data_IF_832248702117
#
_entry.id   IF_832248702117
#
_cell.length_a   1.000
_cell.length_b   1.000
_cell.length_c   1.000
_cell.angle_alpha   90.00
_cell.angle_beta   90.00
_cell.angle_gamma   90.00
#
_symmetry.space_group_name_H-M   'P 1'
#
loop_
_entity.id
_entity.type
_entity.pdbx_description
1 polymer ?
#
# COMPACT_ATOMS: atom_id res chain seq x y z
N UNK A 1 5.58 -39.50 -52.66
CA UNK A 1 5.42 -38.09 -52.16
C UNK A 1 4.66 -37.82 -50.84
N UNK A 2 5.65 -38.26 -50.02
CA UNK A 2 5.52 -38.17 -48.42
C UNK A 2 4.91 -36.67 -48.12
N UNK A 3 3.57 -36.97 -47.70
CA UNK A 3 3.16 -35.04 -47.20
C UNK A 3 3.92 -35.13 -45.39
N UNK A 4 4.64 -34.19 -45.31
CA UNK A 4 5.01 -33.99 -43.72
C UNK A 4 3.96 -33.16 -43.04
N UNK A 5 3.17 -33.44 -42.24
CA UNK A 5 2.25 -32.63 -41.46
C UNK A 5 3.02 -32.15 -40.17
N UNK A 6 3.47 -30.95 -40.43
CA UNK A 6 4.03 -29.89 -39.64
C UNK A 6 2.85 -29.61 -38.41
N UNK A 7 2.65 -30.07 -37.78
CA UNK A 7 2.02 -29.70 -35.76
C UNK A 7 3.01 -28.73 -35.45
N UNK A 8 2.16 -27.54 -35.96
CA UNK A 8 2.59 -26.18 -34.69
C UNK A 8 1.89 -26.86 -33.20
N UNK A 9 2.85 -26.81 -32.00
CA UNK A 9 2.30 -26.39 -31.08
C UNK A 9 1.01 -25.33 -30.53
N UNK A 10 0.31 -25.31 -30.43
CA UNK A 10 -0.53 -23.97 -30.15
C UNK A 10 -0.82 -24.48 -28.90
N UNK A 11 -0.09 -24.41 -27.69
CA UNK A 11 -0.64 -25.14 -26.39
C UNK A 11 0.72 -24.23 -25.23
N UNK A 12 0.72 -23.13 -25.46
CA UNK A 12 1.99 -23.10 -24.07
C UNK A 12 1.19 -21.14 -23.41
N UNK A 13 0.74 -20.49 -24.00
CA UNK A 13 0.20 -19.28 -23.59
C UNK A 13 -0.98 -19.07 -22.69
N UNK A 14 -1.62 -20.45 -22.73
CA UNK A 14 -2.72 -20.09 -21.65
C UNK A 14 -2.78 -20.33 -20.07
N UNK A 15 -1.40 -21.25 -19.67
CA UNK A 15 -1.30 -20.93 -18.20
C UNK A 15 -0.81 -19.71 -17.31
N UNK A 16 -0.42 -18.99 -18.24
CA UNK A 16 0.18 -17.53 -17.43
C UNK A 16 -1.00 -16.57 -17.18
N UNK A 17 -1.49 -16.59 -18.12
CA UNK A 17 -2.94 -15.23 -17.55
C UNK A 17 -3.82 -16.10 -16.42
N UNK A 18 -4.15 -17.70 -16.65
CA UNK A 18 -5.00 -17.59 -15.16
C UNK A 18 -4.19 -17.59 -14.14
N UNK A 19 -3.01 -18.39 -14.14
CA UNK A 19 -1.56 -17.68 -13.12
C UNK A 19 -2.27 -16.49 -12.34
N UNK A 20 -2.08 -15.72 -13.23
CA UNK A 20 -2.04 -13.92 -12.86
C UNK A 20 -3.65 -12.95 -12.27
N UNK A 21 -4.40 -13.69 -12.99
CA UNK A 21 -6.17 -13.47 -12.59
C UNK A 21 -6.66 -14.10 -10.79
N UNK A 22 -5.87 -15.49 -10.96
CA UNK A 22 -6.12 -15.81 -9.19
C UNK A 22 -5.42 -15.12 -8.49
N UNK A 23 -4.35 -13.99 -8.61
CA UNK A 23 -3.31 -13.65 -7.45
C UNK A 23 -3.92 -11.88 -7.44
N UNK A 24 -4.63 -11.56 -7.59
CA UNK A 24 -5.64 -10.29 -7.88
C UNK A 24 -7.04 -10.69 -6.99
N UNK A 25 -7.45 -11.61 -7.06
CA UNK A 25 -8.66 -11.72 -6.59
C UNK A 25 -8.63 -11.78 -4.84
N UNK A 26 -7.63 -11.03 -4.70
CA UNK A 26 -7.35 -11.05 -2.84
C UNK A 26 -7.43 -8.90 -3.15
N UNK A 27 -9.11 -8.70 -2.59
CA UNK A 27 -8.85 -7.31 -2.55
C UNK A 27 -8.96 -7.16 -1.41
N UNK A 28 -8.24 -5.91 -0.88
CA UNK A 28 -7.83 -5.20 0.53
C UNK A 28 -8.30 -3.80 0.67
N UNK A 29 -8.92 -2.94 1.87
CA UNK A 29 -9.61 -2.42 2.11
C UNK A 29 -8.64 -1.33 3.05
N UNK A 30 -8.44 -0.07 3.07
CA UNK A 30 -8.41 0.32 4.68
C UNK A 30 -9.47 0.37 5.79
N UNK A 31 -9.00 0.06 6.48
CA UNK A 31 -10.21 -0.42 7.74
C UNK A 31 -11.41 1.22 7.57
N UNK A 32 -10.96 2.30 7.23
CA UNK A 32 -12.04 3.32 7.37
C UNK A 32 -12.98 2.93 6.03
N UNK A 33 -12.80 2.19 5.26
CA UNK A 33 -13.30 2.07 3.96
C UNK A 33 -14.94 0.97 4.63
N UNK A 34 -14.80 0.50 5.85
CA UNK A 34 -15.94 -0.41 6.59
C UNK A 34 -16.24 0.93 7.57
N UNK A 35 -18.21 0.71 6.86
CA UNK A 35 -18.54 1.84 7.67
C UNK A 35 -19.03 1.90 9.01
N UNK A 36 -18.70 0.75 9.80
CA UNK A 36 -18.29 0.75 11.00
C UNK A 36 -17.67 -0.59 11.62
N UNK A 37 -16.89 0.03 12.93
CA UNK A 37 -16.14 -1.33 13.18
C UNK A 37 -17.02 -2.18 14.14
N UNK A 38 -17.82 -3.13 13.49
CA UNK A 38 -18.69 -4.20 14.11
C UNK A 38 -18.65 -5.77 13.74
N UNK A 39 -18.71 -6.82 14.37
CA UNK A 39 -18.50 -8.05 14.02
C UNK A 39 -19.58 -7.95 12.22
N UNK A 40 -20.75 -7.67 12.68
CA UNK A 40 -22.02 -7.72 11.17
C UNK A 40 -20.81 -7.21 9.87
N UNK A 41 -20.56 -5.86 9.70
CA UNK A 41 -20.04 -4.79 9.52
C UNK A 41 -18.64 -5.72 8.90
N UNK A 42 -17.95 -6.10 9.31
CA UNK A 42 -16.64 -6.86 8.99
C UNK A 42 -16.91 -7.98 8.22
N UNK A 43 -17.93 -8.52 9.09
CA UNK A 43 -18.78 -10.23 7.61
C UNK A 43 -19.00 -9.64 6.39
N UNK A 44 -19.98 -8.66 6.84
CA UNK A 44 -20.60 -8.54 4.95
C UNK A 44 -19.63 -8.05 4.22
N UNK A 45 -18.57 -7.55 4.73
CA UNK A 45 -17.68 -7.01 4.08
C UNK A 45 -16.77 -7.84 3.08
N UNK A 46 -16.76 -8.94 3.76
CA UNK A 46 -15.89 -10.37 3.58
C UNK A 46 -16.93 -11.19 2.45
N UNK A 47 -18.15 -11.46 3.17
CA UNK A 47 -18.94 -12.38 2.68
C UNK A 47 -19.50 -12.01 1.46
N UNK A 48 -20.20 -10.63 1.44
CA UNK A 48 -20.97 -9.99 0.38
C UNK A 48 -20.35 -9.26 -0.94
N UNK A 49 -19.32 -8.50 0.21
CA UNK A 49 -18.23 -7.38 -0.77
C UNK A 49 -16.87 -8.42 -1.00
N UNK A 50 -16.54 -9.12 -1.12
CA UNK A 50 -15.43 -10.14 -0.79
C UNK A 50 -14.51 -9.70 -1.16
N UNK A 51 -13.98 -8.19 0.18
CA UNK A 51 -12.96 -7.98 1.08
C UNK A 51 -11.74 -9.01 1.45
N UNK A 52 -10.84 -9.17 1.98
CA UNK A 52 -10.15 -10.43 2.39
C UNK A 52 -9.06 -9.81 3.06
N UNK A 53 -8.70 -8.27 3.10
CA UNK A 53 -7.60 -7.80 3.68
C UNK A 53 -7.80 -6.33 3.90
N UNK A 54 -7.00 -6.11 5.32
CA UNK A 54 -7.59 -4.93 5.84
C UNK A 54 -6.00 -4.51 6.05
N UNK A 55 -6.43 -3.13 5.78
CA UNK A 55 -4.86 -2.46 6.52
C UNK A 55 -5.34 -1.43 7.82
N UNK A 56 -5.04 -1.65 8.83
CA UNK A 56 -5.00 -0.75 9.76
C UNK A 56 -4.05 0.53 9.77
N UNK A 57 -5.17 1.78 10.21
CA UNK A 57 -4.23 3.01 10.80
C UNK A 57 -3.44 2.75 12.25
N UNK A 58 -2.63 2.95 12.82
CA UNK A 58 -2.05 2.80 13.69
C UNK A 58 -2.08 3.69 14.51
N UNK A 59 -2.25 5.22 14.11
CA UNK A 59 -2.72 6.58 14.95
C UNK A 59 -3.57 6.29 15.98
N UNK A 60 -4.50 5.55 15.78
CA UNK A 60 -5.26 4.88 17.25
C UNK A 60 -4.30 4.19 18.61
N UNK A 61 -2.94 4.26 18.39
CA UNK A 61 -2.55 3.34 18.76
C UNK A 61 -1.10 4.38 19.73
N UNK A 62 -1.66 5.73 19.31
CA UNK A 62 -0.34 6.39 20.03
C UNK A 62 -1.20 8.07 20.30
N UNK A 63 -0.58 8.93 20.99
CA UNK A 63 -1.00 10.03 21.83
C UNK A 63 -2.08 10.06 22.70
N UNK A 64 -2.38 8.90 23.12
CA UNK A 64 -3.57 8.54 23.94
C UNK A 64 -3.52 7.83 25.43
N UNK A 65 -3.91 7.32 26.09
CA UNK A 65 -3.65 6.41 27.31
C UNK A 65 -3.81 4.55 27.40
N UNK A 66 -3.24 3.83 27.96
CA UNK A 66 -3.18 2.43 27.72
C UNK A 66 -4.47 2.05 27.71
N UNK A 67 -4.80 2.48 28.41
CA UNK A 67 -6.93 2.26 28.46
C UNK A 67 -7.74 2.66 27.33
N UNK A 68 -7.17 3.43 26.80
CA UNK A 68 -7.38 4.05 25.30
C UNK A 68 -7.00 3.34 23.70
N UNK A 69 -5.84 2.71 24.48
CA UNK A 69 -5.38 1.61 23.34
C UNK A 69 -6.50 0.26 23.73
N UNK A 70 -6.21 -0.06 24.40
CA UNK A 70 -6.47 -1.42 24.90
C UNK A 70 -8.44 -1.48 24.48
N UNK A 71 -9.14 -0.16 24.70
CA UNK A 71 -10.39 -0.10 24.05
C UNK A 71 -10.45 -0.18 22.84
N UNK A 72 -9.49 0.13 22.00
CA UNK A 72 -9.25 0.32 20.61
C UNK A 72 -9.24 -0.94 20.29
N UNK A 73 -8.35 -2.17 20.65
CA UNK A 73 -7.73 -3.14 19.95
C UNK A 73 -9.03 -4.17 20.41
N UNK A 74 -9.49 -3.98 21.84
CA UNK A 74 -10.21 -4.69 21.94
C UNK A 74 -11.57 -4.66 20.43
N UNK A 75 -12.35 -3.72 20.12
CA UNK A 75 -13.21 -3.51 19.36
C UNK A 75 -12.73 -3.67 18.07
N UNK A 76 -11.37 -3.40 17.64
CA UNK A 76 -10.88 -4.15 16.48
C UNK A 76 -10.81 -5.64 16.19
N UNK A 77 -10.61 -6.01 17.21
CA UNK A 77 -10.74 -7.25 17.34
C UNK A 77 -11.75 -8.35 17.68
N UNK A 78 -12.52 -8.00 18.38
CA UNK A 78 -14.24 -8.18 18.35
C UNK A 78 -14.89 -8.37 16.83
N UNK A 79 -14.73 -7.24 16.20
CA UNK A 79 -15.28 -7.01 14.47
C UNK A 79 -14.47 -7.61 13.58
N UNK A 80 -13.35 -8.14 14.24
CA UNK A 80 -12.19 -9.06 13.52
C UNK A 80 -12.44 -10.43 13.18
N UNK A 81 -12.99 -10.37 14.84
CA UNK A 81 -13.35 -12.09 15.05
C UNK A 81 -14.53 -12.65 14.01
N UNK A 82 -14.11 -13.93 13.93
CA UNK A 82 -15.04 -14.49 12.89
C UNK A 82 -15.70 -14.26 11.65
N UNK A 83 -15.24 -12.52 11.26
CA UNK A 83 -15.19 -12.06 9.99
C UNK A 83 -14.91 -12.97 8.65
N UNK A 84 -13.98 -13.33 8.77
CA UNK A 84 -13.14 -14.22 7.86
C UNK A 84 -11.97 -13.20 7.26
N UNK A 85 -11.64 -11.95 7.25
CA UNK A 85 -11.21 -10.68 7.12
C UNK A 85 -9.64 -11.50 7.69
N UNK A 86 -8.28 -10.68 7.23
CA UNK A 86 -7.29 -11.03 7.50
C UNK A 86 -6.35 -9.66 7.74
N UNK A 87 -5.47 -9.65 8.53
CA UNK A 87 -5.09 -7.77 8.78
C UNK A 87 -3.42 -8.06 7.85
N UNK A 88 -3.59 -7.66 6.42
CA UNK A 88 -2.34 -7.03 5.41
C UNK A 88 -1.46 -6.14 6.29
N UNK A 89 -1.64 -5.40 6.46
CA UNK A 89 -0.45 -4.00 6.51
C UNK A 89 -1.46 -3.39 7.77
N UNK A 90 -0.02 -2.97 8.71
CA UNK A 90 -0.53 -1.60 9.67
C UNK A 90 0.30 -0.65 9.10
N UNK A 91 -0.78 0.95 8.80
CA UNK A 91 0.11 2.03 8.61
C UNK A 91 0.42 2.92 9.82
N UNK A 92 1.92 3.66 9.59
CA UNK A 92 2.45 4.16 10.80
C UNK A 92 2.12 5.74 10.73
N UNK A 93 1.86 6.11 12.24
CA UNK A 93 1.26 7.84 12.23
C UNK A 93 1.95 8.57 11.66
N UNK A 94 1.81 10.02 10.53
CA UNK A 94 2.53 10.42 9.79
C UNK A 94 2.60 12.20 10.42
N UNK A 95 1.73 12.49 11.13
CA UNK A 95 1.55 13.82 11.83
C UNK A 95 2.57 14.64 12.54
N UNK A 96 2.77 15.89 11.68
CA UNK A 96 3.28 16.69 12.45
C UNK A 96 3.60 17.32 13.39
N UNK A 97 2.40 17.15 14.80
CA UNK A 97 2.64 17.37 16.07
C UNK A 97 2.89 16.77 16.53
N UNK A 98 3.37 15.42 16.27
CA UNK A 98 4.33 14.40 17.20
C UNK A 98 5.47 14.05 16.46
N UNK A 99 6.47 13.13 17.38
CA UNK A 99 7.61 12.59 16.60
C UNK A 99 7.09 11.44 15.56
N UNK A 100 6.98 11.67 14.37
CA UNK A 100 6.71 10.81 13.24
C UNK A 100 7.09 10.95 11.80
N UNK A 101 8.54 11.35 12.08
CA UNK A 101 9.47 12.08 10.69
C UNK A 101 10.47 10.89 10.85
N UNK A 102 11.33 9.95 9.97
CA UNK A 102 12.52 9.51 10.12
C UNK A 102 13.15 10.79 9.84
N UNK A 103 12.92 11.64 9.15
CA UNK A 103 13.91 12.21 7.68
C UNK A 103 13.94 13.54 8.15
N UNK A 104 13.49 13.63 9.74
CA UNK A 104 13.45 15.38 10.12
C UNK A 104 14.69 15.24 10.46
N UNK A 105 15.05 16.98 10.56
CA UNK A 105 16.81 17.59 10.57
C UNK A 105 16.94 17.64 12.30
N UNK A 106 16.02 17.42 13.25
CA UNK A 106 16.47 17.36 14.62
C UNK A 106 16.87 15.61 14.33
N UNK A 107 17.71 15.12 15.35
CA UNK A 107 18.28 14.08 15.86
C UNK A 107 17.61 13.33 16.71
N UNK A 108 17.29 14.11 18.22
CA UNK A 108 16.25 13.80 18.86
C UNK A 108 15.09 13.49 18.54
N UNK A 109 14.46 13.79 17.55
CA UNK A 109 12.89 14.00 17.26
C UNK A 109 12.48 12.73 16.14
N UNK A 110 13.88 12.42 15.34
CA UNK A 110 14.02 11.14 14.46
C UNK A 110 14.18 9.38 15.69
N UNK A 111 15.21 10.43 16.91
CA UNK A 111 15.09 8.58 17.81
C UNK A 111 13.75 8.73 18.26
N UNK A 112 13.19 9.50 19.02
CA UNK A 112 11.86 9.63 19.25
C UNK A 112 11.02 9.10 18.62
N UNK A 113 10.86 9.49 17.27
CA UNK A 113 9.86 8.43 16.29
C UNK A 113 10.55 7.06 16.34
N UNK A 114 11.51 6.58 15.96
CA UNK A 114 12.12 5.33 16.23
C UNK A 114 11.37 4.80 17.18
N UNK A 115 11.43 5.26 18.78
CA UNK A 115 10.87 4.67 20.01
C UNK A 115 9.57 4.55 19.76
N UNK A 116 9.23 5.63 19.47
CA UNK A 116 7.44 5.48 19.54
C UNK A 116 7.02 4.34 18.02
N UNK A 117 7.41 4.39 17.34
CA UNK A 117 6.92 3.59 16.20
C UNK A 117 7.22 2.36 16.81
N UNK A 118 8.53 1.96 17.41
CA UNK A 118 8.45 0.60 18.25
C UNK A 118 7.24 0.50 19.33
N UNK A 119 6.93 1.41 19.55
CA UNK A 119 5.93 0.95 21.29
C UNK A 119 4.70 0.71 20.29
N UNK A 120 4.42 1.29 18.99
CA UNK A 120 2.80 1.44 18.73
C UNK A 120 2.88 -0.07 17.90
N UNK A 121 4.60 -0.35 17.04
CA UNK A 121 4.01 -1.56 16.67
C UNK A 121 3.86 -2.99 17.63
N UNK A 122 4.79 -2.90 18.85
CA UNK A 122 4.23 -4.00 19.64
C UNK A 122 2.93 -3.68 20.53
N UNK A 123 2.14 -2.40 20.25
CA UNK A 123 0.79 -2.69 20.19
C UNK A 123 -0.18 -3.03 19.46
N UNK A 124 0.29 -2.96 18.09
CA UNK A 124 -0.23 -3.72 17.19
C UNK A 124 0.03 -5.07 17.01
N UNK A 125 0.58 -6.08 17.19
CA UNK A 125 0.92 -7.23 17.25
C UNK A 125 -0.49 -7.59 18.27
N UNK A 126 -1.02 -6.63 18.76
CA UNK A 126 -2.29 -7.19 20.09
C UNK A 126 -3.53 -7.70 19.05
N UNK A 127 -3.73 -6.74 17.66
CA UNK A 127 -4.69 -6.62 16.64
C UNK A 127 -4.51 -7.76 15.87
N UNK A 128 -3.19 -8.54 15.83
CA UNK A 128 -3.22 -9.79 14.29
C UNK A 128 -1.69 -9.54 14.14
N UNK A 129 -1.33 -10.33 13.41
CA UNK A 129 -0.20 -10.88 12.56
C UNK A 129 -0.17 -10.12 11.46
N UNK A 130 0.59 -8.98 11.29
CA UNK A 130 0.50 -8.32 9.81
C UNK A 130 1.79 -8.49 9.09
N UNK A 131 1.79 -8.41 7.60
CA UNK A 131 3.40 -9.47 6.81
C UNK A 131 3.80 -7.74 6.55
N UNK A 132 3.13 -6.12 6.59
CA UNK A 132 3.63 -4.97 6.13
C UNK A 132 3.34 -3.39 7.19
N UNK A 133 4.39 -2.95 7.24
CA UNK A 133 4.58 -1.81 7.72
C UNK A 133 4.77 -0.53 7.50
N UNK A 134 3.52 -0.17 6.95
CA UNK A 134 3.94 0.80 5.56
C UNK A 134 3.92 2.34 6.25
N UNK A 135 5.21 3.03 6.01
CA UNK A 135 5.60 4.26 6.45
C UNK A 135 5.48 5.44 5.32
N UNK A 136 5.24 6.57 5.76
CA UNK A 136 5.96 8.21 4.99
C UNK A 136 7.26 7.86 5.11
N UNK A 137 7.80 8.72 4.12
CA UNK A 137 9.58 8.39 4.28
C UNK A 137 9.62 10.17 4.89
N UNK A 138 8.57 11.37 5.17
CA UNK A 138 8.54 12.26 6.05
C UNK A 138 7.33 12.43 5.98
N UNK A 139 7.08 13.64 7.04
CA UNK A 139 5.92 14.26 7.39
C UNK A 139 5.53 15.86 7.03
N UNK A 140 6.56 16.03 6.34
CA UNK A 140 6.34 17.23 5.82
C UNK A 140 5.83 17.29 4.81
N UNK A 141 4.95 18.17 4.09
CA UNK A 141 4.54 18.45 2.88
C UNK A 141 5.12 18.62 1.43
N UNK A 142 6.11 20.17 2.15
CA UNK A 142 6.90 20.55 1.03
C UNK A 142 8.12 20.63 1.74
N UNK A 143 9.50 19.92 1.06
CA UNK A 143 10.86 19.77 1.29
C UNK A 143 11.12 20.38 0.13
N UNK A 144 12.75 21.53 0.40
CA UNK A 144 12.92 22.00 -0.96
C UNK A 144 14.30 21.43 -1.12
N UNK A 145 14.42 21.33 -2.56
CA UNK A 145 15.75 21.07 -3.13
C UNK A 145 17.20 21.00 -2.67
N UNK A 146 17.13 21.93 -1.69
CA UNK A 146 18.27 22.25 -0.81
C UNK A 146 18.35 21.46 -0.02
N UNK A 147 17.10 21.01 1.01
CA UNK A 147 17.16 20.24 1.91
C UNK A 147 17.20 18.75 1.81
N UNK A 148 16.20 18.25 0.47
CA UNK A 148 16.18 16.52 0.39
C UNK A 148 17.64 15.94 0.37
N UNK A 149 18.57 16.37 -0.22
CA UNK A 149 19.52 15.73 -0.10
C UNK A 149 20.19 15.28 1.28
N UNK A 150 20.14 16.15 2.36
CA UNK A 150 20.35 15.55 3.89
C UNK A 150 19.00 14.86 4.18
N UNK A 151 17.84 15.30 4.23
CA UNK A 151 16.53 14.58 4.74
C UNK A 151 16.84 13.18 3.93
N UNK A 152 17.17 12.86 2.87
CA UNK A 152 17.01 11.30 2.53
C UNK A 152 18.03 10.63 2.95
N UNK A 153 19.52 11.30 3.69
CA UNK A 153 20.50 10.67 4.06
C UNK A 153 20.22 10.50 5.72
N UNK A 154 19.11 11.07 6.57
CA UNK A 154 18.74 11.20 7.91
C UNK A 154 17.82 9.93 7.89
N UNK A 155 16.60 9.59 6.71
CA UNK A 155 16.01 8.64 5.89
C UNK A 155 16.72 7.30 6.22
N UNK A 156 17.63 7.28 5.29
CA UNK A 156 18.71 6.22 5.30
C UNK A 156 19.13 5.84 6.44
N UNK A 157 19.94 6.81 7.47
CA UNK A 157 20.34 6.29 8.75
C UNK A 157 19.48 5.61 9.99
N UNK A 158 18.56 6.06 9.71
CA UNK A 158 16.70 5.47 10.18
C UNK A 158 16.55 4.37 9.69
N UNK A 159 16.77 4.40 8.68
CA UNK A 159 16.10 2.80 7.38
C UNK A 159 17.41 1.45 7.75
N UNK A 160 18.09 2.00 7.91
CA UNK A 160 19.22 0.97 7.78
C UNK A 160 19.05 0.29 9.75
N UNK A 161 18.17 0.73 10.76
CA UNK A 161 18.32 0.70 11.94
C UNK A 161 16.77 -0.13 12.13
N UNK A 162 15.91 0.46 11.29
CA UNK A 162 14.56 0.21 11.54
C UNK A 162 13.71 -0.75 10.59
N UNK A 163 14.45 -1.24 9.31
CA UNK A 163 14.09 -2.22 8.54
C UNK A 163 14.56 -3.52 9.20
N UNK A 164 15.87 -3.92 9.79
CA UNK A 164 16.01 -5.13 10.46
C UNK A 164 15.45 -5.30 11.64
N UNK A 165 15.16 -4.13 12.14
CA UNK A 165 14.49 -4.96 13.41
C UNK A 165 13.15 -4.95 13.79
N UNK A 166 12.04 -4.45 12.54
CA UNK A 166 10.92 -4.79 12.34
C UNK A 166 11.03 -6.33 11.53
N UNK A 167 11.88 -6.42 10.26
CA UNK A 167 12.04 -7.84 10.57
C UNK A 167 12.06 -9.15 11.46
N UNK A 168 13.12 -8.64 12.36
CA UNK A 168 13.33 -9.70 13.75
C UNK A 168 12.27 -9.80 14.61
N UNK A 169 11.90 -8.35 15.21
CA UNK A 169 11.05 -8.57 16.04
C UNK A 169 9.32 -8.89 15.87
N UNK A 170 9.08 -8.54 14.42
CA UNK A 170 7.64 -8.80 13.99
C UNK A 170 7.54 -9.87 13.17
N UNK A 171 8.94 -10.05 12.47
CA UNK A 171 8.64 -10.98 10.82
C UNK A 171 7.76 -10.17 10.17
N UNK A 172 7.83 -8.64 9.91
CA UNK A 172 6.97 -7.79 8.79
C UNK A 172 8.36 -7.35 7.65
N UNK A 173 7.52 -6.83 6.54
CA UNK A 173 8.12 -5.64 5.88
C UNK A 173 8.05 -4.46 5.62
N UNK A 174 9.11 -3.52 5.72
CA UNK A 174 8.88 -2.28 5.85
C UNK A 174 9.03 -1.57 4.79
N UNK A 175 7.48 -0.95 4.11
CA UNK A 175 7.54 -0.40 2.85
C UNK A 175 7.58 1.08 2.88
N UNK A 176 8.30 1.87 2.48
CA UNK A 176 8.35 3.04 1.99
C UNK A 176 6.90 3.46 1.08
N UNK A 177 6.32 4.59 1.57
CA UNK A 177 5.24 4.98 0.28
C UNK A 177 5.75 6.40 -0.40
N UNK A 178 4.96 5.99 -1.58
CA UNK A 178 5.46 7.56 -2.32
C UNK A 178 4.54 8.47 -2.08
N UNK A 179 4.59 9.69 -2.37
CA UNK A 179 4.03 10.58 -1.62
C UNK A 179 3.90 12.24 -2.77
N UNK A 180 2.57 12.72 -2.40
CA UNK A 180 2.15 13.63 -3.04
C UNK A 180 3.23 15.28 -3.20
N UNK A 181 2.86 16.39 -4.24
CA UNK A 181 3.53 17.25 -4.05
C UNK A 181 4.89 17.44 -4.02
N UNK A 182 5.61 18.15 -2.89
CA UNK A 182 6.71 18.15 -2.53
C UNK A 182 7.25 18.03 -1.27
N UNK A 183 6.67 16.92 -0.66
CA UNK A 183 6.97 15.62 -0.03
C UNK A 183 8.75 15.02 -0.31
N UNK A 184 8.93 14.53 0.75
CA UNK A 184 10.18 13.38 0.27
C UNK A 184 9.65 12.23 0.09
N UNK A 185 10.11 11.42 -1.32
CA UNK A 185 9.49 10.87 -1.74
C UNK A 185 8.45 10.93 -3.21
N UNK A 186 8.44 12.06 -3.55
CA UNK A 186 7.16 12.41 -4.47
C UNK A 186 7.91 11.96 -6.17
N UNK A 187 8.73 11.41 -5.94
CA UNK A 187 9.45 11.44 -7.81
C UNK A 187 10.03 10.06 -7.84
N UNK A 188 10.67 9.75 -8.59
CA UNK A 188 11.61 7.98 -9.04
C UNK A 188 12.59 9.00 -8.61
N UNK A 189 13.17 9.53 -8.48
CA UNK A 189 15.13 10.35 -8.38
C UNK A 189 15.10 10.14 -6.78
N UNK A 190 13.88 10.21 -6.19
CA UNK A 190 14.27 9.96 -4.46
C UNK A 190 14.66 8.06 -4.20
N UNK A 191 13.09 7.59 -4.77
CA UNK A 191 13.56 6.14 -5.01
C UNK A 191 14.30 5.29 -5.64
N UNK A 192 15.30 5.78 -6.65
CA UNK A 192 16.62 5.09 -7.06
C UNK A 192 17.54 5.64 -5.88
N UNK A 193 17.54 6.28 -5.55
CA UNK A 193 18.60 7.26 -4.51
C UNK A 193 18.24 6.29 -3.15
N UNK A 194 17.14 6.01 -2.85
CA UNK A 194 16.97 5.25 -1.63
C UNK A 194 17.28 3.85 -1.75
N UNK A 195 17.21 2.94 -2.91
CA UNK A 195 17.14 1.88 -3.87
C UNK A 195 18.55 1.10 -3.72
N UNK A 196 19.11 2.53 -4.37
CA UNK A 196 20.81 2.59 -4.46
C UNK A 196 21.06 2.42 -2.38
N UNK A 197 21.00 2.93 -1.78
CA UNK A 197 21.60 3.27 -0.37
C UNK A 197 21.02 2.53 0.32
N UNK A 198 20.04 1.87 0.33
CA UNK A 198 19.32 1.06 1.61
C UNK A 198 18.89 -0.21 0.79
N UNK A 199 19.43 -1.34 1.75
CA UNK A 199 19.43 -2.71 1.68
C UNK A 199 18.19 -3.08 2.34
N UNK A 200 17.87 -3.73 1.36
CA UNK A 200 16.52 -4.73 1.81
C UNK A 200 15.15 -3.64 1.40
N UNK A 201 15.63 -2.81 1.07
CA UNK A 201 13.92 -1.64 0.64
C UNK A 201 13.15 -1.54 0.06
N UNK A 202 11.88 -1.97 0.63
CA UNK A 202 10.69 -2.19 -0.43
C UNK A 202 9.72 -0.81 -0.25
N UNK A 203 8.69 -1.11 -1.07
CA UNK A 203 7.88 0.19 -1.67
C UNK A 203 6.29 -0.39 -0.97
N UNK A 204 5.76 0.81 -0.73
CA UNK A 204 4.44 0.91 -0.84
C UNK A 204 3.43 1.57 -2.14
N UNK A 205 3.12 0.98 -2.88
CA UNK A 205 3.04 1.69 -3.93
C UNK A 205 1.47 2.51 -4.19
N UNK A 206 1.73 3.75 -4.34
CA UNK A 206 0.18 4.78 -4.33
C UNK A 206 0.16 5.25 -5.65
N UNK A 207 -1.16 4.49 -5.93
CA UNK A 207 -1.17 5.15 -7.82
C UNK A 207 -1.61 6.57 -7.87
N UNK A 208 -2.20 7.53 -6.93
CA UNK A 208 -2.47 8.64 -6.64
C UNK A 208 -1.56 9.65 -6.19
N UNK A 209 -0.61 9.14 -5.82
CA UNK A 209 0.75 10.35 -4.97
C UNK A 209 1.43 10.93 -6.26
N UNK A 210 1.64 10.63 -7.20
CA UNK A 210 2.74 10.82 -8.45
C UNK A 210 1.92 12.31 -9.03
N UNK A 211 2.34 12.79 -8.74
CA UNK A 211 1.67 14.20 -9.47
C UNK A 211 2.71 14.63 -10.84
N UNK A 212 3.99 14.37 -10.87
CA UNK A 212 5.14 14.72 -11.73
C UNK A 212 5.32 13.90 -12.60
N UNK A 213 4.59 12.60 -12.41
CA UNK A 213 4.90 11.81 -13.61
C UNK A 213 3.91 10.55 -13.65
N UNK A 214 4.38 9.14 -14.43
CA UNK A 214 3.26 8.66 -14.66
C UNK A 214 3.15 7.50 -14.03
N UNK A 215 2.09 7.26 -13.26
CA UNK A 215 1.81 6.22 -11.92
C UNK A 215 2.19 4.60 -12.66
N UNK A 216 2.00 4.44 -13.64
CA UNK A 216 2.22 3.05 -14.59
C UNK A 216 3.94 2.92 -14.92
N UNK A 217 4.54 4.43 -14.97
CA UNK A 217 5.93 4.32 -15.80
C UNK A 217 7.07 4.20 -13.60
N UNK A 218 6.64 4.71 -13.21
CA UNK A 218 7.27 4.87 -11.45
C UNK A 218 6.81 2.90 -11.60
N UNK A 219 5.95 2.45 -11.55
CA UNK A 219 5.44 1.08 -11.01
C UNK A 219 6.20 0.42 -12.06
N UNK A 220 6.17 0.42 -12.96
CA UNK A 220 7.47 -0.19 -13.96
C UNK A 220 8.85 -0.35 -13.41
N UNK A 221 9.39 1.01 -13.30
CA UNK A 221 10.60 1.57 -12.74
C UNK A 221 11.13 0.40 -11.31
N UNK A 222 10.08 0.60 -10.79
CA UNK A 222 10.40 0.14 -8.80
C UNK A 222 10.00 -1.14 -8.81
N UNK A 223 9.38 -2.12 -10.03
CA UNK A 223 8.56 -3.28 -9.74
C UNK A 223 8.81 -4.11 -8.39
N UNK A 224 10.35 -4.73 -8.78
CA UNK A 224 11.11 -5.45 -7.76
C UNK A 224 10.91 -5.09 -6.56
N UNK A 225 10.69 -4.15 -5.92
CA UNK A 225 10.60 -3.84 -4.82
C UNK A 225 9.18 -3.01 -4.27
N UNK A 226 8.35 -3.17 -4.75
CA UNK A 226 6.69 -2.95 -4.13
C UNK A 226 6.27 -4.06 -3.73
N UNK A 227 5.98 -4.22 -2.61
CA UNK A 227 5.13 -5.40 -1.86
C UNK A 227 4.27 -4.92 -0.67
N UNK A 228 3.46 -3.34 -1.37
CA UNK A 228 2.23 -3.05 -0.98
C UNK A 228 1.91 -2.58 -1.74
N UNK A 229 0.56 -2.09 -2.47
CA UNK A 229 0.11 -1.08 -2.60
C UNK A 229 -1.18 -0.60 -2.25
N UNK A 230 -1.09 1.34 -2.11
CA UNK A 230 -2.42 1.37 -2.55
C UNK A 230 -3.24 2.31 -3.52
N UNK A 231 -4.34 1.36 -3.50
CA UNK A 231 -5.44 2.12 -4.97
C UNK A 231 -6.26 2.94 -4.59
N UNK A 232 -6.07 4.15 -5.60
CA UNK A 232 -6.99 5.24 -5.29
C UNK A 232 -6.93 6.27 -6.77
N UNK A 233 -7.42 6.81 -7.33
CA UNK A 233 -7.52 7.83 -8.56
C UNK A 233 -7.64 9.15 -7.99
N UNK A 234 -7.20 9.75 -9.16
CA UNK A 234 -6.81 11.55 -8.93
C UNK A 234 -7.11 12.07 -10.21
N UNK A 235 -7.11 13.63 -10.26
CA UNK A 235 -7.60 14.47 -11.45
C UNK A 235 -5.93 14.59 -12.35
N UNK A 236 -5.15 14.19 -11.82
CA UNK A 236 -3.35 15.03 -12.60
C UNK A 236 -3.02 16.02 -11.93
N UNK A 237 -3.87 16.67 -11.00
CA UNK A 237 -3.75 18.09 -10.53
C UNK A 237 -3.18 17.92 -8.60
N UNK A 238 -3.74 17.29 -8.11
CA UNK A 238 -3.70 16.93 -6.38
C UNK A 238 -4.14 15.59 -5.99
N UNK A 239 -3.69 14.92 -4.85
CA UNK A 239 -3.84 13.90 -4.37
C UNK A 239 -5.40 14.10 -4.70
N UNK A 240 -6.46 12.58 -4.58
CA UNK A 240 -7.84 12.83 -4.45
C UNK A 240 -8.50 11.44 -3.51
N UNK A 241 -7.80 10.57 -3.77
CA UNK A 241 -8.14 9.35 -2.95
C UNK A 241 -9.60 9.29 -3.94
N UNK A 242 -9.78 8.91 -4.82
CA UNK A 242 -11.10 8.44 -5.33
C UNK A 242 -11.52 7.19 -6.10
N UNK A 243 -12.06 6.97 -6.21
CA UNK A 243 -12.61 5.31 -6.71
C UNK A 243 -11.66 5.11 -8.04
N UNK A 244 -11.09 3.75 -8.42
CA UNK A 244 -10.15 3.70 -9.73
C UNK A 244 -11.15 3.98 -10.77
N UNK A 245 -10.87 4.30 -11.76
CA UNK A 245 -11.45 4.43 -12.93
C UNK A 245 -12.49 5.70 -12.97
N UNK A 246 -12.11 6.67 -11.61
CA UNK A 246 -12.65 7.90 -12.13
C UNK A 246 -11.89 9.15 -12.37
N UNK A 247 -10.20 8.97 -12.55
CA UNK A 247 -9.89 9.95 -12.68
C UNK A 247 -8.49 9.41 -14.06
N UNK A 248 -7.25 9.67 -13.75
CA UNK A 248 -6.48 9.38 -14.92
C UNK A 248 -5.77 8.58 -14.95
N UNK A 249 -5.48 7.40 -13.49
CA UNK A 249 -4.57 6.41 -13.80
C UNK A 249 -4.86 5.22 -14.88
N UNK A 250 -4.20 5.16 -15.95
CA UNK A 250 -4.04 4.41 -16.55
C UNK A 250 -3.81 2.55 -16.07
N UNK A 251 -4.72 2.59 -15.55
CA UNK A 251 -5.21 1.20 -14.48
C UNK A 251 -4.91 -0.05 -15.80
N UNK A 252 -5.29 -0.14 -16.99
CA UNK A 252 -4.57 -1.37 -17.82
C UNK A 252 -3.00 -1.49 -17.67
N UNK A 253 -2.56 -0.79 -17.53
CA UNK A 253 -0.79 -0.51 -17.58
C UNK A 253 -0.35 -0.79 -16.13
N UNK A 254 -0.89 0.05 -15.18
CA UNK A 254 -0.61 -0.80 -13.94
C UNK A 254 -0.65 -1.92 -13.52
N UNK A 255 -1.65 -2.78 -13.58
CA UNK A 255 -2.00 -3.78 -13.97
C UNK A 255 -1.03 -5.05 -14.49
N UNK A 256 -0.93 -4.40 -15.65
CA UNK A 256 0.18 -4.81 -16.42
C UNK A 256 1.36 -5.26 -15.81
N UNK A 257 2.01 -3.86 -15.12
CA UNK A 257 3.18 -4.52 -14.33
C UNK A 257 2.89 -4.29 -12.99
N UNK A 258 2.31 -4.46 -12.57
CA UNK A 258 1.79 -5.90 -11.02
C UNK A 258 1.87 -7.08 -11.43
N UNK A 259 1.22 -7.46 -12.42
CA UNK A 259 1.05 -8.63 -13.03
C UNK A 259 2.52 -9.22 -13.60
N UNK A 260 3.25 -8.48 -14.18
CA UNK A 260 4.57 -9.31 -14.78
C UNK A 260 5.53 -9.06 -13.72
N UNK A 261 5.56 -8.28 -12.75
CA UNK A 261 6.40 -7.96 -11.80
C UNK A 261 5.98 -9.46 -11.12
N UNK A 262 5.31 -10.07 -10.87
CA UNK A 262 4.72 -11.40 -10.18
C UNK A 262 4.31 -10.83 -8.65
N UNK A 263 3.71 -9.59 -8.59
CA UNK A 263 3.14 -8.84 -7.82
C UNK A 263 2.42 -9.81 -6.66
N UNK A 264 2.56 -9.99 -5.29
CA UNK A 264 1.50 -11.31 -4.50
C UNK A 264 0.12 -10.51 -3.64
N UNK A 265 0.60 -9.46 -3.05
CA UNK A 265 0.05 -8.61 -2.03
C UNK A 265 -1.32 -8.52 -2.73
N UNK A 266 -2.60 -7.64 -1.73
CA UNK A 266 -3.43 -7.58 -2.10
C UNK A 266 -4.05 -6.18 -2.93
N UNK A 267 -4.63 -5.99 -3.79
CA UNK A 267 -5.55 -4.58 -4.05
C UNK A 267 -6.09 -3.91 -3.24
N UNK A 268 -5.51 -3.08 -2.61
CA UNK A 268 -5.65 -2.64 -1.33
C UNK A 268 -6.02 -1.28 -1.23
N UNK A 269 -7.55 -1.11 -1.67
CA UNK A 269 -8.25 -0.29 -1.84
C UNK A 269 -7.91 1.56 -0.43
N UNK A 270 -7.12 2.14 -0.77
CA UNK A 270 -7.05 3.52 0.12
C UNK A 270 -8.15 4.58 -0.44
N UNK A 271 -9.27 4.12 -0.18
CA UNK A 271 -10.29 4.98 -0.47
C UNK A 271 -11.50 4.86 0.52
N UNK A 272 -12.14 6.10 1.32
CA UNK A 272 -13.10 6.01 2.10
C UNK A 272 -14.25 7.42 1.67
N UNK A 273 -15.94 6.53 2.04
CA UNK A 273 -16.65 7.54 1.57
C UNK A 273 -16.23 8.98 2.16
N UNK A 274 -15.37 9.57 2.27
CA UNK A 274 -15.22 10.97 2.98
C UNK A 274 -14.62 11.36 1.76
N UNK A 275 -13.78 10.59 1.10
CA UNK A 275 -13.43 11.48 -0.27
C UNK A 275 -13.91 11.06 -1.71
N UNK A 276 -14.90 9.40 -1.63
CA UNK A 276 -15.46 9.14 -3.38
C UNK A 276 -16.76 8.95 -2.21
N UNK A 277 -18.26 9.41 -2.99
CA UNK A 277 -19.32 8.71 -2.28
C UNK A 277 -19.34 6.96 -2.51
N UNK A 278 -18.45 7.06 -3.39
CA UNK A 278 -18.49 5.04 -3.73
C UNK A 278 -17.57 4.58 -2.74
N UNK A 279 -16.17 5.12 -2.12
CA UNK A 279 -15.55 4.73 -1.63
C UNK A 279 -15.48 3.73 -0.25
N UNK A 280 -16.84 3.11 -0.23
CA UNK A 280 -17.10 2.39 -0.11
C UNK A 280 -17.07 0.60 0.28
N UNK A 281 -16.51 -0.44 0.79
CA UNK A 281 -16.19 -1.82 0.35
C UNK A 281 -17.48 -2.26 -0.35
N UNK A 282 -18.54 -1.51 -0.43
CA UNK A 282 -19.51 -1.91 -1.19
C UNK A 282 -19.90 -2.12 -3.31
N UNK A 283 -18.59 -1.06 -3.65
CA UNK A 283 -18.03 -1.12 -4.69
C UNK A 283 -16.82 -1.50 -5.28
N UNK A 284 -16.05 -2.05 -4.22
CA UNK A 284 -14.48 -2.06 -4.62
C UNK A 284 -14.53 -3.31 -5.27
N UNK A 285 -14.94 -4.08 -4.91
CA UNK A 285 -14.93 -5.95 -5.99
C UNK A 285 -15.29 -5.71 -7.36
N UNK A 286 -16.92 -4.80 -7.55
CA UNK A 286 -17.21 -4.21 -8.29
C UNK A 286 -16.25 -3.64 -9.85
N UNK A 287 -15.65 -2.78 -9.13
CA UNK A 287 -14.63 -2.09 -9.69
C UNK A 287 -13.55 -2.71 -10.00
N UNK A 288 -12.88 -3.47 -9.13
CA UNK A 288 -11.69 -4.39 -9.21
C UNK A 288 -12.05 -5.57 -10.71
N UNK A 289 -13.21 -6.28 -10.72
CA UNK A 289 -13.79 -7.15 -12.10
C UNK A 289 -13.91 -6.18 -13.37
N UNK A 290 -14.39 -4.51 -13.08
CA UNK A 290 -14.59 -3.90 -14.14
C UNK A 290 -13.06 -3.16 -14.84
N UNK A 291 -12.38 -3.14 -13.74
CA UNK A 291 -10.51 -2.71 -14.02
C UNK A 291 -10.00 -4.05 -14.79
N UNK A 292 -10.28 -5.22 -14.35
CA UNK A 292 -9.52 -6.42 -14.89
C UNK A 292 -10.10 -6.79 -16.28
N UNK A 293 -11.71 -6.87 -16.57
CA UNK A 293 -12.29 -6.64 -17.96
C UNK A 293 -11.73 -5.43 -19.18
N UNK A 294 -11.48 -4.77 -18.52
CA UNK A 294 -10.89 -3.27 -19.42
C UNK A 294 -9.16 -3.75 -19.24
N UNK A 295 -8.61 -4.34 -18.83
CA UNK A 295 -6.92 -4.72 -19.10
C UNK A 295 -7.26 -6.18 -19.90
N UNK A 296 -8.16 -7.30 -20.06
CA UNK A 296 -8.15 -7.92 -20.46
C UNK A 296 -8.31 -7.59 -22.23
N UNK A 297 -8.84 -6.81 -22.25
CA UNK A 297 -9.23 -5.51 -23.61
C UNK A 297 -7.98 -5.27 -24.04
N UNK A 298 -7.38 -4.16 -23.32
CA UNK A 298 -6.19 -4.08 -23.63
C UNK A 298 -5.08 -4.74 -23.77
N UNK A 299 -4.43 -5.76 -23.38
CA UNK A 299 -3.93 -7.17 -23.37
C UNK A 299 -4.79 -7.56 -25.00
N UNK A 300 -5.61 -7.71 -25.56
CA UNK A 300 -6.14 -8.46 -26.68
C UNK A 300 -5.76 -6.95 -28.30
N UNK A 301 -5.12 -6.27 -27.65
CA UNK A 301 -5.05 -5.28 -28.85
C UNK A 301 -3.96 -4.92 -28.87
N UNK A 302 -2.75 -5.45 -28.15
CA UNK A 302 -1.14 -5.60 -28.33
C UNK A 302 -0.78 -6.55 -28.33
#
# INVERSE_FOLDING_TARGET
>A
MKRIFIFLPLLLLLPVLALGQDRFNEVGAVYGAIRSMTPEAYKEAHDKYGIRWIEAWTGNLTGGTEEQYDAWIERFNTAMKGSGLKLWSVHLPFTRKAPNDLSDDRTEWREATLKNWIEILDRATRIGKFRVVVMHPSSEAQISDEERPRRLENLRQMLLRFIPLVKERYGAVVAVEDLPRGCLGNSSADFDWLVANVPDFKICYDTNHLLGEESHAFAARFAPYIVSIHVSDYDGVDERHWMPGRGIVEWPKVIDVLIRSGYDGPFMYEVTPRNDPRGSVEYMRSTTDSLFARYALYQSIE
#
